data_IF_566255366667
#
_entry.id   IF_566255366667
#
_cell.length_a   1.000
_cell.length_b   1.000
_cell.length_c   1.000
_cell.angle_alpha   90.00
_cell.angle_beta   90.00
_cell.angle_gamma   90.00
#
_symmetry.space_group_name_H-M   'P 1'
#
loop_
_entity.id
_entity.type
_entity.pdbx_description
1 polymer ?
#
# COMPACT_ATOMS: atom_id res chain seq x y z
N UNK A 1 -13.76 7.82 -6.97
CA UNK A 1 -12.43 8.10 -7.03
C UNK A 1 -11.27 7.69 -6.16
N UNK A 2 -10.35 6.69 -6.06
CA UNK A 2 -9.63 5.61 -5.13
C UNK A 2 -9.95 4.11 -5.91
N UNK A 3 -9.19 3.72 -5.13
CA UNK A 3 -9.21 2.07 -4.97
C UNK A 3 -10.02 1.34 -4.57
N UNK A 4 -11.06 0.30 -5.00
CA UNK A 4 -11.41 -0.50 -3.97
C UNK A 4 -11.37 -1.03 -2.50
N UNK A 5 -9.74 -1.08 -2.71
CA UNK A 5 -9.03 -1.37 -1.88
C UNK A 5 -8.63 -0.06 -0.71
N UNK A 6 -8.32 0.80 -1.25
CA UNK A 6 -7.70 2.11 -0.81
C UNK A 6 -8.45 2.41 0.38
N UNK A 7 -7.59 3.11 1.57
CA UNK A 7 -8.39 3.67 2.93
C UNK A 7 -9.19 4.97 3.27
N UNK A 8 -9.95 5.15 2.12
CA UNK A 8 -10.52 5.84 1.76
C UNK A 8 -11.25 5.50 0.19
N UNK A 9 -12.28 5.75 -0.05
CA UNK A 9 -13.15 5.76 -1.62
C UNK A 9 -14.34 7.15 -1.46
N UNK A 10 -14.02 7.84 -2.81
CA UNK A 10 -15.41 8.32 -2.99
C UNK A 10 -16.32 8.13 -4.49
N UNK A 11 -17.56 8.25 -3.88
CA UNK A 11 -18.75 7.94 -4.79
C UNK A 11 -19.74 9.26 -4.95
N UNK A 12 -19.47 9.79 -6.68
CA UNK A 12 -20.27 10.54 -6.50
C UNK A 12 -21.13 10.64 -8.03
N UNK A 13 -22.67 10.53 -7.57
CA UNK A 13 -23.64 9.82 -8.80
C UNK A 13 -24.20 10.46 -8.24
N UNK A 14 -25.53 10.67 -9.49
CA UNK A 14 -27.19 11.14 -9.64
C UNK A 14 -28.22 10.13 -9.07
N UNK A 15 -28.29 10.37 -7.45
CA UNK A 15 -29.15 9.66 -6.29
C UNK A 15 -30.63 9.66 -6.88
N UNK A 16 -31.17 10.68 -7.95
CA UNK A 16 -32.66 11.03 -8.04
C UNK A 16 -32.64 9.79 -9.30
N UNK A 17 -31.80 9.44 -10.40
CA UNK A 17 -31.44 8.68 -11.46
C UNK A 17 -31.33 7.56 -11.00
N UNK A 18 -30.57 7.24 -9.42
CA UNK A 18 -30.43 5.91 -9.41
C UNK A 18 -31.94 5.77 -8.47
N UNK A 19 -33.13 6.11 -7.82
CA UNK A 19 -33.93 6.42 -7.53
C UNK A 19 -34.99 6.17 -8.27
N UNK A 20 -34.50 6.28 -10.10
CA UNK A 20 -36.22 6.14 -10.84
C UNK A 20 -36.21 7.33 -11.79
N UNK A 21 -36.26 8.32 -10.58
CA UNK A 21 -36.79 10.34 -11.58
C UNK A 21 -35.44 10.36 -12.66
N UNK A 22 -35.86 10.86 -13.55
CA UNK A 22 -34.51 10.84 -14.30
C UNK A 22 -34.10 12.29 -14.47
N UNK A 23 -35.03 13.02 -13.73
CA UNK A 23 -35.20 14.68 -13.93
C UNK A 23 -34.73 15.19 -12.59
N UNK A 24 -34.61 14.29 -11.64
CA UNK A 24 -33.93 15.24 -10.42
C UNK A 24 -32.64 15.53 -10.87
N UNK A 25 -32.07 16.82 -9.88
CA UNK A 25 -30.65 17.17 -9.74
C UNK A 25 -30.07 16.81 -8.69
N UNK A 26 -30.51 15.78 -8.30
CA UNK A 26 -29.76 15.51 -6.48
C UNK A 26 -28.73 14.50 -6.99
N UNK A 27 -27.85 15.06 -6.92
CA UNK A 27 -26.57 14.27 -6.78
C UNK A 27 -26.08 14.00 -5.19
N UNK A 28 -25.39 12.88 -4.96
CA UNK A 28 -24.81 12.33 -4.00
C UNK A 28 -23.77 11.97 -3.87
N UNK A 29 -22.75 12.80 -3.11
CA UNK A 29 -21.35 12.59 -2.41
C UNK A 29 -21.17 11.87 -1.16
N UNK A 30 -20.23 10.91 -1.74
CA UNK A 30 -20.05 9.40 -0.51
C UNK A 30 -18.61 9.30 -0.45
N UNK A 31 -18.28 9.18 0.87
CA UNK A 31 -16.93 8.31 1.33
C UNK A 31 -17.04 7.78 2.06
N UNK A 32 -16.53 6.61 1.80
CA UNK A 32 -16.33 5.69 2.57
C UNK A 32 -14.64 5.23 3.17
N UNK A 33 -14.63 5.13 4.52
CA UNK A 33 -13.44 5.25 5.07
C UNK A 33 -13.26 3.90 5.53
N UNK A 34 -11.85 3.28 5.21
CA UNK A 34 -11.81 1.54 5.86
C UNK A 34 -10.60 1.57 6.69
N UNK A 35 -10.20 0.61 7.52
CA UNK A 35 -9.11 1.04 8.36
C UNK A 35 -8.31 0.03 7.92
N UNK A 36 -7.30 0.39 6.33
CA UNK A 36 -6.90 -0.36 6.17
C UNK A 36 -4.97 0.53 6.71
N UNK A 37 -4.70 1.31 5.88
CA UNK A 37 -3.71 2.27 5.90
C UNK A 37 -4.23 3.48 7.20
N UNK A 38 -5.19 3.46 7.54
CA UNK A 38 -6.11 4.43 8.47
C UNK A 38 -6.56 4.22 10.00
N UNK A 39 -6.39 5.30 10.32
CA UNK A 39 -6.72 5.19 11.64
C UNK A 39 -8.26 5.82 11.93
N UNK A 40 -9.41 5.34 12.12
CA UNK A 40 -10.54 6.10 11.88
C UNK A 40 -11.39 6.86 13.46
N UNK A 41 -10.67 8.23 13.77
CA UNK A 41 -10.90 8.55 14.81
C UNK A 41 -12.57 8.58 15.06
N UNK A 42 -12.39 8.32 16.40
CA UNK A 42 -13.82 7.91 17.06
C UNK A 42 -14.99 9.32 16.75
N UNK A 43 -14.49 10.57 16.53
CA UNK A 43 -14.62 11.62 17.04
C UNK A 43 -16.00 11.91 15.45
N UNK A 44 -15.07 11.41 14.14
CA UNK A 44 -15.85 11.36 12.92
C UNK A 44 -17.67 11.03 13.27
N UNK A 45 -17.61 10.24 14.00
CA UNK A 45 -19.57 10.12 14.64
C UNK A 45 -20.17 11.35 14.78
N UNK A 46 -18.89 12.26 15.48
CA UNK A 46 -19.66 13.25 15.99
C UNK A 46 -19.68 14.27 15.07
N UNK A 47 -18.40 14.65 14.24
CA UNK A 47 -18.40 15.37 13.05
C UNK A 47 -18.20 15.05 11.76
N UNK A 48 -19.24 14.18 11.27
CA UNK A 48 -19.24 13.54 9.91
C UNK A 48 -19.03 14.32 9.00
N UNK A 49 -19.73 15.55 9.03
CA UNK A 49 -19.76 16.89 7.89
C UNK A 49 -17.86 17.07 7.58
N UNK A 50 -17.76 17.38 8.70
CA UNK A 50 -16.06 18.36 8.38
C UNK A 50 -14.95 16.77 7.98
N UNK A 51 -15.54 15.55 8.24
CA UNK A 51 -14.45 14.35 7.65
C UNK A 51 -14.81 14.50 6.10
N UNK A 52 -16.01 14.45 5.81
CA UNK A 52 -16.48 14.67 4.22
C UNK A 52 -15.91 15.70 3.59
N UNK A 53 -16.14 16.94 4.24
CA UNK A 53 -15.46 18.19 3.60
C UNK A 53 -13.88 17.87 3.38
N UNK A 54 -13.42 17.29 4.63
CA UNK A 54 -11.79 17.03 4.41
C UNK A 54 -10.95 16.18 3.65
N UNK A 55 -12.11 15.26 3.27
CA UNK A 55 -11.73 13.76 2.55
C UNK A 55 -10.98 14.23 1.57
N UNK A 56 -11.60 15.08 0.96
CA UNK A 56 -11.19 14.98 -0.65
C UNK A 56 -11.16 16.74 -1.24
N UNK A 57 -9.74 17.52 -1.93
CA UNK A 57 -9.68 18.98 -1.75
C UNK A 57 -10.69 20.12 -2.09
N UNK A 58 -11.84 19.18 -3.22
CA UNK A 58 -12.88 19.39 -4.06
C UNK A 58 -13.92 19.39 -2.42
N UNK A 59 -14.10 19.10 -1.78
CA UNK A 59 -14.77 19.15 -0.48
C UNK A 59 -15.12 20.29 0.17
N UNK A 60 -13.78 20.99 0.57
CA UNK A 60 -13.69 21.90 0.98
C UNK A 60 -14.84 23.13 0.16
N UNK A 61 -14.71 23.21 -1.02
CA UNK A 61 -15.41 23.89 -1.54
C UNK A 61 -16.49 24.18 -2.58
N UNK A 62 -17.24 22.63 -2.16
CA UNK A 62 -17.99 22.10 -1.91
C UNK A 62 -19.48 22.43 -0.72
N UNK A 63 -19.21 22.04 0.69
CA UNK A 63 -19.71 21.73 1.56
C UNK A 63 -19.24 23.04 2.64
N UNK A 64 -18.83 24.16 1.90
CA UNK A 64 -18.81 25.19 2.73
C UNK A 64 -18.50 25.28 4.29
N UNK A 65 -17.91 23.58 5.09
CA UNK A 65 -18.04 23.39 6.02
C UNK A 65 -16.29 23.43 6.68
N UNK A 66 -16.04 23.48 8.09
CA UNK A 66 -14.66 23.24 8.63
C UNK A 66 -14.42 21.66 7.97
N UNK A 67 -12.86 22.00 7.32
CA UNK A 67 -12.49 20.58 6.97
C UNK A 67 -11.41 20.23 8.09
N UNK A 68 -11.77 18.82 8.42
CA UNK A 68 -11.22 18.10 9.08
C UNK A 68 -10.17 16.95 8.51
N UNK A 69 -8.71 17.54 7.95
CA UNK A 69 -7.73 16.40 7.08
C UNK A 69 -7.55 15.70 8.68
N UNK A 70 -7.70 14.51 7.88
CA UNK A 70 -7.38 12.90 8.68
C UNK A 70 -6.00 12.86 8.45
N UNK A 71 -5.57 11.93 10.22
CA UNK A 71 -4.00 11.22 10.00
C UNK A 71 -3.84 10.01 9.47
N UNK A 72 -2.87 10.06 8.93
CA UNK A 72 -2.67 8.92 7.73
C UNK A 72 -1.83 7.80 8.53
N UNK A 73 -1.96 6.44 8.95
CA UNK A 73 -0.98 6.07 9.77
C UNK A 73 0.11 5.74 8.77
N UNK A 74 1.12 6.83 9.41
CA UNK A 74 2.49 6.07 8.69
C UNK A 74 3.53 5.31 9.65
N UNK A 75 3.24 3.73 9.68
CA UNK A 75 3.69 3.01 9.90
C UNK A 75 4.54 2.68 8.80
N UNK A 76 5.59 2.84 8.59
CA UNK A 76 7.01 2.15 8.20
C UNK A 76 7.04 1.04 9.02
N UNK A 77 6.76 0.26 7.99
CA UNK A 77 7.10 -1.31 8.47
C UNK A 77 8.91 -1.07 7.86
N UNK A 78 9.71 -1.80 9.00
CA UNK A 78 10.99 -2.32 8.08
C UNK A 78 10.93 -3.40 7.29
N UNK A 79 11.55 -3.37 6.43
CA UNK A 79 11.60 -4.36 5.05
C UNK A 79 12.16 -5.67 6.37
N UNK A 80 11.79 -6.66 6.04
CA UNK A 80 12.83 -7.97 6.25
C UNK A 80 13.13 -8.30 5.46
N UNK A 81 14.01 -9.26 5.01
CA UNK A 81 15.14 -9.67 4.35
C UNK A 81 14.11 -10.68 3.85
N UNK A 82 13.54 -11.77 4.26
CA UNK A 82 12.72 -12.57 4.14
C UNK A 82 11.19 -12.04 3.01
N UNK A 83 10.47 -10.89 3.33
CA UNK A 83 9.47 -10.41 2.57
C UNK A 83 10.40 -9.62 1.42
N UNK A 84 11.52 -9.02 1.19
CA UNK A 84 12.26 -8.61 -0.01
C UNK A 84 12.58 -10.28 -0.90
N UNK A 85 13.08 -10.81 -0.23
CA UNK A 85 13.15 -12.23 -1.23
C UNK A 85 11.92 -13.11 -1.79
N UNK A 86 10.92 -12.68 -0.86
CA UNK A 86 9.54 -12.92 -1.60
C UNK A 86 9.26 -12.39 -2.84
N UNK A 87 9.12 -11.30 -2.76
CA UNK A 87 9.02 -10.45 -3.92
C UNK A 87 9.98 -10.63 -5.03
N UNK A 88 11.23 -10.90 -4.60
CA UNK A 88 12.18 -10.87 -5.62
C UNK A 88 11.63 -12.48 -6.54
N UNK A 89 11.63 -13.31 -5.44
CA UNK A 89 10.84 -14.75 -6.15
C UNK A 89 9.71 -14.85 -7.23
N UNK A 90 9.10 -13.42 -6.75
CA UNK A 90 7.69 -13.39 -7.91
C UNK A 90 8.01 -12.69 -8.84
N UNK A 91 8.71 -11.72 -8.83
CA UNK A 91 9.63 -10.94 -10.17
C UNK A 91 10.23 -11.85 -11.00
N UNK A 92 11.19 -12.83 -9.96
CA UNK A 92 12.32 -12.47 -10.86
C UNK A 92 12.52 -14.49 -11.12
N UNK A 93 11.84 -15.13 -10.47
CA UNK A 93 12.30 -16.56 -9.70
C UNK A 93 11.69 -17.47 -11.12
N UNK A 94 10.39 -17.23 -11.62
CA UNK A 94 10.52 -17.57 -13.40
C UNK A 94 11.58 -18.07 -14.16
N UNK A 95 11.96 -17.00 -14.42
CA UNK A 95 12.89 -16.71 -15.27
C UNK A 95 14.34 -17.08 -14.97
N UNK A 96 14.76 -16.88 -13.62
CA UNK A 96 15.67 -17.82 -12.59
C UNK A 96 15.36 -19.46 -13.40
N UNK A 97 14.68 -19.77 -13.04
CA UNK A 97 14.13 -21.29 -13.53
C UNK A 97 14.00 -21.72 -14.55
N UNK A 98 13.56 -20.61 -15.66
CA UNK A 98 13.84 -21.00 -17.03
C UNK A 98 15.75 -21.05 -17.70
N UNK A 99 16.45 -20.17 -17.25
CA UNK A 99 17.83 -19.85 -17.05
C UNK A 99 18.80 -21.56 -16.60
N UNK A 100 18.06 -21.54 -15.10
CA UNK A 100 18.55 -23.02 -14.47
C UNK A 100 18.36 -24.35 -15.38
N UNK A 101 17.34 -24.37 -16.50
CA UNK A 101 16.48 -25.47 -16.60
C UNK A 101 17.20 -25.41 -18.67
N UNK A 102 17.72 -24.43 -18.96
CA UNK A 102 18.66 -23.96 -19.79
C UNK A 102 20.52 -24.16 -19.91
N UNK A 103 20.64 -25.13 -18.66
CA UNK A 103 21.83 -25.89 -18.04
C UNK A 103 23.21 -24.38 -17.76
N UNK A 104 22.11 -23.22 -17.52
CA UNK A 104 23.10 -22.09 -16.79
C UNK A 104 23.43 -22.26 -15.62
N UNK A 105 25.00 -21.69 -15.07
CA UNK A 105 25.60 -21.77 -13.81
C UNK A 105 25.00 -20.88 -12.95
N UNK A 106 24.51 -21.28 -11.64
CA UNK A 106 23.87 -20.24 -11.04
C UNK A 106 24.88 -18.88 -10.66
N UNK A 107 26.37 -19.14 -10.88
CA UNK A 107 27.09 -17.83 -11.36
C UNK A 107 26.97 -17.06 -12.06
N UNK A 108 26.76 -17.05 -13.41
CA UNK A 108 25.51 -16.76 -14.66
C UNK A 108 24.60 -16.08 -14.27
N UNK A 109 23.58 -16.90 -13.74
CA UNK A 109 22.52 -16.36 -12.95
C UNK A 109 22.80 -15.26 -12.42
N UNK A 110 23.47 -15.12 -11.31
CA UNK A 110 23.95 -14.07 -10.73
C UNK A 110 24.39 -13.16 -11.36
N UNK A 111 25.74 -13.53 -12.15
CA UNK A 111 25.98 -11.84 -13.13
C UNK A 111 25.56 -11.15 -13.72
N UNK A 112 23.95 -12.37 -14.36
CA UNK A 112 22.85 -11.59 -14.84
C UNK A 112 21.95 -10.98 -14.27
N UNK A 113 21.79 -10.67 -13.23
CA UNK A 113 20.46 -10.48 -12.39
C UNK A 113 20.65 -9.78 -10.94
N UNK A 114 22.04 -9.78 -10.83
CA UNK A 114 23.03 -8.62 -9.82
C UNK A 114 22.98 -7.09 -10.09
N UNK A 115 22.18 -6.54 -8.92
CA UNK A 115 22.46 -4.76 -9.15
C UNK A 115 23.87 -4.50 -8.91
N UNK A 116 24.15 -3.14 -9.68
CA UNK A 116 25.61 -2.42 -9.28
C UNK A 116 25.87 -2.54 -7.31
N UNK A 117 27.23 -2.14 -7.16
CA UNK A 117 27.80 -2.50 -5.26
C UNK A 117 26.41 -0.66 -5.20
N UNK A 118 26.51 -1.23 -3.78
CA UNK A 118 25.41 -0.04 -3.22
C UNK A 118 23.68 -0.20 -3.31
N UNK A 119 23.72 -0.84 -4.09
CA UNK A 119 21.88 -1.35 -4.87
C UNK A 119 21.31 -1.81 -3.93
N UNK A 120 20.88 -1.26 -2.59
CA UNK A 120 20.21 -2.25 -2.02
C UNK A 120 18.84 -1.88 -2.53
N UNK A 121 17.99 -2.96 -1.65
CA UNK A 121 16.64 -2.79 -1.78
C UNK A 121 15.93 -1.53 -0.69
N UNK A 122 14.89 -0.79 -0.77
CA UNK A 122 14.78 0.52 0.22
C UNK A 122 14.17 0.15 1.32
N UNK A 123 15.27 0.10 2.91
CA UNK A 123 14.61 0.02 4.12
C UNK A 123 15.75 -1.31 4.65
N UNK A 124 16.66 -2.23 3.61
CA UNK A 124 17.65 -2.91 3.90
C UNK A 124 18.68 -2.28 3.76
N UNK A 125 19.66 -2.40 4.50
CA UNK A 125 20.82 -1.98 5.08
C UNK A 125 21.59 -2.93 4.96
N UNK A 126 23.13 -3.36 4.91
CA UNK A 126 24.02 -4.49 5.03
C UNK A 126 24.29 -4.34 6.27
N UNK A 127 24.33 -2.98 7.21
CA UNK A 127 24.78 -3.18 8.70
C UNK A 127 23.55 -3.15 9.88
N UNK A 128 22.27 -3.70 8.85
CA UNK A 128 20.89 -3.87 9.58
C UNK A 128 20.99 -5.42 10.18
N UNK A 129 21.78 -5.82 9.87
CA UNK A 129 21.96 -7.50 9.84
C UNK A 129 22.82 -7.75 11.50
N UNK A 130 23.71 -7.06 11.66
CA UNK A 130 24.43 -7.40 13.15
C UNK A 130 24.34 -7.16 14.37
N UNK A 131 22.82 -7.29 14.82
CA UNK A 131 22.24 -7.58 15.73
C UNK A 131 21.36 -8.79 15.81
N UNK A 132 21.50 -9.61 16.52
CA UNK A 132 20.79 -10.81 17.12
C UNK A 132 20.24 -11.79 15.91
N UNK A 133 20.54 -12.89 15.55
CA UNK A 133 20.62 -13.79 15.31
C UNK A 133 21.70 -15.21 15.96
N UNK A 134 21.13 -15.93 16.58
CA UNK A 134 22.34 -16.81 17.14
C UNK A 134 22.45 -18.11 16.03
N UNK A 135 23.37 -18.19 16.01
CA UNK A 135 24.41 -19.16 15.06
C UNK A 135 23.43 -20.71 15.25
N UNK A 136 23.09 -20.71 14.27
CA UNK A 136 22.14 -21.90 13.43
C UNK A 136 23.09 -23.41 13.78
N UNK A 137 22.87 -23.76 14.55
CA UNK A 137 23.45 -25.41 15.08
C UNK A 137 24.46 -25.59 14.59
N UNK A 138 25.92 -26.26 14.24
CA UNK A 138 26.91 -26.18 13.93
C UNK A 138 26.88 -27.80 13.41
N UNK A 139 27.56 -28.93 12.61
CA UNK A 139 27.39 -29.89 12.19
C UNK A 139 27.43 -31.36 13.14
N UNK A 140 26.57 -31.78 13.11
CA UNK A 140 26.60 -33.31 13.71
C UNK A 140 27.34 -34.31 13.15
N UNK A 141 28.30 -34.89 13.35
CA UNK A 141 29.06 -36.11 12.87
C UNK A 141 27.83 -36.80 11.79
#
# INVERSE_FOLDING_TARGET
MGSRYGAKLARIYEKGRQLGDKTSRWVRFEVEFRAHDYEIPTDILIYPGEYLCGAYPVGARLFQNSAKRKITKQVRKALTVQRAAYFARLQAGAFVRYQHDLGRTDGEIVRMLIAPPGKYPKGLHPLDENCTAPPILSPSA
#
